data_IF_035336370488
#
_entry.id   IF_035336370488
#
_cell.length_a   1.000
_cell.length_b   1.000
_cell.length_c   1.000
_cell.angle_alpha   90.00
_cell.angle_beta   90.00
_cell.angle_gamma   90.00
#
_symmetry.space_group_name_H-M   'P 1'
#
loop_
_entity.id
_entity.type
_entity.pdbx_description
1 polymer ?
#
# COMPACT_ATOMS: atom_id res chain seq x y z
N UNK A 1 3.54 0.46 -24.70
CA UNK A 1 3.64 0.87 -25.74
C UNK A 1 2.67 1.89 -26.33
N UNK A 2 1.83 1.60 -26.91
CA UNK A 2 0.94 2.31 -27.60
C UNK A 2 0.01 3.96 -26.32
N UNK A 3 0.07 3.42 -25.02
CA UNK A 3 -0.38 4.34 -24.29
C UNK A 3 1.42 5.80 -24.49
N UNK A 4 2.27 5.26 -24.69
CA UNK A 4 3.52 5.71 -24.32
C UNK A 4 3.56 6.81 -25.36
N UNK A 5 3.96 5.52 -26.85
CA UNK A 5 4.13 6.66 -28.28
C UNK A 5 2.48 7.71 -28.02
N UNK A 6 1.46 7.81 -27.57
CA UNK A 6 0.14 8.76 -27.85
C UNK A 6 0.65 9.72 -26.54
N UNK A 7 1.39 10.11 -25.44
CA UNK A 7 1.99 10.79 -24.56
C UNK A 7 2.60 11.54 -25.34
N UNK A 8 4.27 11.38 -25.96
CA UNK A 8 5.09 11.85 -26.59
C UNK A 8 4.17 13.00 -27.86
N UNK A 9 3.68 12.05 -28.58
CA UNK A 9 2.82 12.58 -29.32
C UNK A 9 1.89 13.94 -29.07
N UNK A 10 1.42 14.11 -28.10
CA UNK A 10 0.21 15.08 -27.49
C UNK A 10 1.28 15.76 -26.45
N UNK A 11 2.62 15.14 -26.22
CA UNK A 11 2.83 16.34 -25.75
C UNK A 11 3.71 17.56 -25.96
N UNK A 12 4.41 17.11 -27.39
CA UNK A 12 5.20 17.44 -28.50
C UNK A 12 6.48 18.01 -27.73
N UNK A 13 7.15 17.35 -27.46
CA UNK A 13 8.75 17.06 -26.91
C UNK A 13 9.00 15.51 -26.73
N UNK A 14 10.51 16.00 -27.08
CA UNK A 14 11.65 15.16 -27.08
C UNK A 14 11.71 14.01 -25.78
N UNK A 15 11.44 14.62 -24.57
CA UNK A 15 11.66 14.13 -23.25
C UNK A 15 10.13 14.46 -22.73
N UNK A 16 9.93 13.35 -21.57
CA UNK A 16 8.85 13.43 -20.67
C UNK A 16 9.59 13.30 -19.41
N UNK A 17 9.38 14.65 -18.48
CA UNK A 17 10.36 14.03 -17.24
C UNK A 17 11.42 14.01 -17.44
N UNK A 18 12.27 12.83 -17.74
CA UNK A 18 14.30 12.38 -17.64
C UNK A 18 14.30 11.64 -18.74
N UNK A 19 13.18 10.73 -19.70
CA UNK A 19 13.11 9.96 -20.14
C UNK A 19 12.74 10.30 -21.84
N UNK A 20 13.32 9.61 -23.00
CA UNK A 20 12.66 9.44 -24.30
C UNK A 20 11.61 8.72 -24.88
N UNK A 21 11.23 8.47 -25.70
CA UNK A 21 10.18 7.62 -25.94
C UNK A 21 10.57 5.98 -25.69
N UNK A 22 11.58 5.54 -26.78
CA UNK A 22 12.34 4.32 -26.44
C UNK A 22 12.76 4.25 -25.10
N UNK A 23 13.23 4.90 -24.12
CA UNK A 23 13.61 4.60 -22.57
C UNK A 23 12.61 3.90 -21.78
N UNK A 24 11.23 5.07 -22.15
CA UNK A 24 9.97 4.83 -21.24
C UNK A 24 9.49 3.51 -22.09
N UNK A 25 9.42 3.09 -22.76
CA UNK A 25 9.18 1.73 -23.65
C UNK A 25 10.17 1.00 -23.07
N UNK A 26 11.32 0.61 -22.73
CA UNK A 26 12.24 -0.08 -21.94
C UNK A 26 11.72 -0.42 -20.50
N UNK A 27 11.63 0.57 -19.61
CA UNK A 27 11.40 0.67 -18.13
C UNK A 27 9.68 0.06 -18.09
N UNK A 28 9.07 0.29 -18.49
CA UNK A 28 7.56 -0.57 -18.79
C UNK A 28 7.41 -2.01 -19.09
N UNK A 29 9.09 -2.15 -20.04
CA UNK A 29 8.97 -3.94 -20.30
C UNK A 29 10.00 -4.09 -19.40
N UNK A 30 10.73 -3.38 -18.82
CA UNK A 30 11.18 -3.84 -17.52
C UNK A 30 10.93 -4.71 -16.27
N UNK A 31 9.76 -3.45 -15.94
CA UNK A 31 8.75 -3.70 -14.54
C UNK A 31 7.86 -5.32 -15.11
N UNK A 32 7.56 -5.27 -16.25
CA UNK A 32 6.78 -6.71 -16.51
C UNK A 32 7.51 -7.67 -17.05
N UNK A 33 8.89 -7.62 -17.04
CA UNK A 33 9.57 -9.35 -17.04
C UNK A 33 10.17 -9.17 -15.19
N UNK A 34 10.20 -8.12 -14.72
CA UNK A 34 10.88 -8.53 -13.27
C UNK A 34 9.37 -9.20 -12.75
N UNK A 35 7.97 -8.55 -13.11
CA UNK A 35 6.56 -9.12 -12.45
C UNK A 35 6.64 -10.79 -12.68
N UNK A 36 6.80 -11.04 -13.62
CA UNK A 36 7.27 -12.29 -14.41
C UNK A 36 7.80 -13.53 -13.38
N UNK A 37 9.35 -12.89 -13.27
CA UNK A 37 10.65 -13.44 -12.54
C UNK A 37 10.35 -13.50 -11.59
N UNK A 38 9.78 -12.98 -10.95
CA UNK A 38 8.89 -12.28 -9.35
C UNK A 38 7.69 -13.64 -8.99
N UNK A 39 6.69 -13.63 -9.96
CA UNK A 39 5.96 -14.16 -9.92
C UNK A 39 6.26 -16.10 -9.29
N UNK A 40 7.32 -16.23 -10.64
CA UNK A 40 8.41 -17.21 -10.16
C UNK A 40 9.03 -17.87 -9.29
N UNK A 41 9.11 -16.72 -8.58
CA UNK A 41 10.32 -16.92 -7.42
C UNK A 41 9.37 -16.98 -6.11
N UNK A 42 8.18 -16.72 -6.46
CA UNK A 42 7.14 -16.80 -5.06
C UNK A 42 6.69 -18.39 -5.29
N UNK A 43 6.49 -19.12 -6.33
CA UNK A 43 5.69 -20.06 -7.13
C UNK A 43 7.34 -21.44 -6.39
N UNK A 44 8.17 -20.61 -6.13
CA UNK A 44 9.24 -21.59 -6.15
C UNK A 44 9.18 -21.84 -3.82
N UNK A 45 8.60 -20.87 -3.40
CA UNK A 45 8.81 -20.84 -2.20
C UNK A 45 7.43 -21.05 -1.52
N UNK A 46 6.10 -21.21 -2.46
CA UNK A 46 4.98 -21.03 -1.82
C UNK A 46 3.99 -21.70 -2.92
N UNK A 47 3.20 -22.89 -2.62
CA UNK A 47 2.09 -23.49 -3.55
C UNK A 47 1.01 -23.47 -2.72
N UNK A 48 -0.28 -23.00 -3.14
CA UNK A 48 -1.32 -23.05 -2.18
C UNK A 48 -1.90 -25.14 -1.86
N UNK A 49 -2.52 -25.51 -1.02
CA UNK A 49 -3.16 -26.81 -1.11
C UNK A 49 -4.31 -26.56 -2.17
N UNK A 50 -4.28 -27.85 -3.00
CA UNK A 50 -5.44 -28.03 -3.70
C UNK A 50 -6.81 -27.93 -3.26
N UNK A 51 -7.77 -27.08 -3.55
CA UNK A 51 -9.01 -26.80 -3.09
C UNK A 51 -8.94 -25.72 -1.98
N UNK A 52 -8.04 -25.57 -1.63
CA UNK A 52 -7.93 -24.47 -0.33
C UNK A 52 -8.65 -22.84 -0.90
N UNK A 53 -9.74 -22.55 0.10
CA UNK A 53 -10.94 -21.39 -0.38
C UNK A 53 -10.09 -19.82 -0.50
N UNK A 54 -9.31 -19.92 0.52
CA UNK A 54 -8.83 -18.29 0.84
C UNK A 54 -6.89 -18.32 0.28
N UNK A 55 -6.21 -18.91 -0.63
CA UNK A 55 -4.54 -19.24 0.04
C UNK A 55 -3.75 -18.43 0.56
N UNK A 56 -3.33 -17.94 1.24
CA UNK A 56 -2.54 -17.23 2.02
C UNK A 56 -0.99 -17.80 2.81
N UNK A 57 -0.46 -17.14 1.94
CA UNK A 57 1.45 -16.99 2.39
C UNK A 57 1.31 -15.76 3.29
N UNK A 58 2.50 -15.64 4.50
CA UNK A 58 2.06 -14.70 5.53
C UNK A 58 4.19 -14.79 5.64
N UNK A 59 4.97 -14.02 5.67
CA UNK A 59 5.86 -13.91 5.28
C UNK A 59 6.01 -13.83 7.48
N UNK A 60 6.46 -14.72 7.81
CA UNK A 60 6.82 -14.82 9.39
C UNK A 60 7.57 -13.43 10.02
N UNK A 61 6.69 -12.59 10.92
CA UNK A 61 7.59 -11.10 11.68
C UNK A 61 7.63 -10.39 10.65
N UNK A 62 7.04 -10.11 9.29
CA UNK A 62 7.28 -9.68 8.32
C UNK A 62 8.93 -9.90 7.22
N UNK A 63 9.06 -10.71 7.71
CA UNK A 63 10.80 -11.20 7.05
C UNK A 63 10.39 -12.01 5.99
N UNK A 64 10.69 -11.31 4.69
CA UNK A 64 10.87 -12.08 3.54
C UNK A 64 11.96 -12.95 2.89
N UNK A 65 11.93 -13.99 2.44
CA UNK A 65 12.87 -15.07 2.36
C UNK A 65 13.97 -13.58 1.65
N UNK A 66 15.04 -14.00 2.06
CA UNK A 66 16.51 -13.53 1.46
C UNK A 66 16.81 -12.73 -0.04
N UNK A 67 16.12 -14.54 -0.77
CA UNK A 67 16.30 -14.50 -2.02
C UNK A 67 15.81 -13.66 -2.79
N UNK A 68 14.59 -12.96 -2.46
CA UNK A 68 13.68 -12.44 -2.86
C UNK A 68 14.00 -10.63 -3.06
N UNK A 69 15.03 -10.82 -1.90
CA UNK A 69 15.93 -9.16 -2.11
C UNK A 69 16.33 -8.45 -2.96
N UNK A 70 17.15 -8.94 -3.92
CA UNK A 70 17.69 -8.80 -5.28
C UNK A 70 16.49 -7.82 -6.17
N UNK A 71 15.18 -9.03 -6.02
CA UNK A 71 14.12 -8.86 -6.89
C UNK A 71 13.11 -7.87 -6.60
N UNK A 72 13.36 -7.93 -5.45
CA UNK A 72 12.09 -6.99 -4.61
C UNK A 72 13.23 -5.07 -4.76
N UNK A 73 14.22 -5.61 -4.69
CA UNK A 73 15.46 -4.05 -5.18
C UNK A 73 15.88 -3.95 -6.52
N UNK A 74 15.38 -4.63 -7.57
CA UNK A 74 15.15 -3.76 -9.13
C UNK A 74 13.91 -3.24 -9.35
N UNK A 75 12.61 -4.16 -8.56
CA UNK A 75 11.43 -3.87 -8.81
C UNK A 75 10.74 -2.33 -8.30
N UNK A 76 11.38 -1.89 -7.26
CA UNK A 76 10.77 -1.01 -6.44
C UNK A 76 12.07 0.43 -7.52
N UNK A 77 13.32 0.13 -7.86
CA UNK A 77 13.49 1.20 -8.73
C UNK A 77 13.17 1.32 -10.58
N UNK A 78 12.59 0.52 -10.55
CA UNK A 78 12.09 0.38 -12.32
C UNK A 78 10.79 0.74 -12.28
N UNK A 79 9.72 0.08 -10.91
CA UNK A 79 8.50 0.69 -10.66
C UNK A 79 8.86 2.28 -10.18
N UNK A 80 9.55 2.81 -9.59
CA UNK A 80 9.75 4.06 -9.22
C UNK A 80 9.96 5.12 -10.59
N UNK A 81 10.53 4.52 -11.32
CA UNK A 81 11.14 5.31 -12.54
C UNK A 81 9.64 5.22 -13.66
N UNK A 82 9.12 4.42 -13.40
CA UNK A 82 7.87 4.37 -14.08
C UNK A 82 6.36 5.03 -13.65
N UNK A 83 6.71 4.94 -12.71
CA UNK A 83 5.61 5.66 -11.99
C UNK A 83 5.88 7.32 -11.96
N UNK A 84 7.35 7.83 -11.66
CA UNK A 84 7.80 9.12 -12.35
C UNK A 84 7.83 9.32 -13.64
N UNK A 85 7.96 8.90 -14.73
CA UNK A 85 7.68 9.05 -16.16
C UNK A 85 6.07 9.37 -15.85
N UNK A 86 4.86 8.19 -15.55
CA UNK A 86 3.51 8.45 -15.72
C UNK A 86 2.81 9.79 -15.29
N UNK A 87 3.65 9.80 -13.89
CA UNK A 87 3.58 11.31 -13.41
C UNK A 87 3.50 12.17 -13.71
N UNK A 88 4.82 12.35 -14.73
CA UNK A 88 5.14 13.85 -15.70
C UNK A 88 4.45 13.62 -17.12
N UNK A 89 4.18 12.45 -17.88
CA UNK A 89 3.28 12.45 -18.65
C UNK A 89 2.13 12.89 -18.83
N UNK A 90 1.53 12.45 -17.30
CA UNK A 90 -0.28 12.73 -16.92
C UNK A 90 -0.45 13.76 -16.19
N UNK A 91 0.30 14.90 -15.87
CA UNK A 91 0.92 16.39 -15.42
C UNK A 91 0.93 16.93 -16.99
N UNK A 92 2.00 16.29 -17.83
CA UNK A 92 2.19 17.07 -19.02
C UNK A 92 0.75 17.49 -19.99
N UNK A 93 -0.12 16.52 -19.79
CA UNK A 93 -1.08 16.18 -20.86
C UNK A 93 -2.40 17.24 -20.34
N UNK A 94 -2.42 17.30 -18.87
CA UNK A 94 -3.13 18.10 -18.07
C UNK A 94 -3.29 19.56 -18.36
N UNK A 95 -2.28 20.26 -18.52
CA UNK A 95 -1.59 21.38 -18.58
C UNK A 95 -1.77 21.68 -19.80
N UNK A 96 -2.04 20.95 -20.73
CA UNK A 96 -2.49 21.60 -22.68
C UNK A 96 -4.13 21.57 -22.38
N UNK A 97 -4.30 22.77 -23.36
CA UNK A 97 -5.83 23.08 -23.76
C UNK A 97 -6.40 22.04 -23.83
N UNK A 98 -7.97 21.97 -23.22
CA UNK A 98 -8.46 20.74 -23.23
C UNK A 98 -9.69 20.84 -24.08
N UNK A 99 -9.24 21.29 -25.59
CA UNK A 99 -10.38 21.33 -26.66
C UNK A 99 -9.85 20.02 -27.38
N UNK A 100 -9.84 18.94 -27.31
CA UNK A 100 -9.51 18.07 -27.99
C UNK A 100 -10.23 16.38 -27.37
N UNK A 101 -11.23 15.50 -27.99
CA UNK A 101 -11.69 14.51 -27.74
C UNK A 101 -10.16 13.73 -26.93
N UNK A 102 -9.79 13.31 -28.07
CA UNK A 102 -8.42 11.93 -28.15
C UNK A 102 -7.31 12.69 -27.12
N UNK A 103 -7.54 14.19 -26.65
CA UNK A 103 -6.38 14.33 -25.55
C UNK A 103 -7.07 13.75 -24.21
N UNK A 104 -8.42 13.97 -24.27
CA UNK A 104 -9.33 14.02 -22.46
C UNK A 104 -8.96 12.59 -22.59
N UNK A 105 -9.51 11.49 -23.61
CA UNK A 105 -9.41 10.15 -23.78
C UNK A 105 -7.85 9.49 -23.14
N UNK A 106 -6.62 10.21 -23.76
CA UNK A 106 -5.39 10.23 -23.52
C UNK A 106 -5.16 10.45 -21.54
N UNK A 107 -5.49 11.50 -21.73
CA UNK A 107 -5.43 12.16 -20.25
C UNK A 107 -5.92 11.10 -19.31
N UNK A 108 -7.23 10.59 -19.47
CA UNK A 108 -7.93 9.49 -18.19
C UNK A 108 -7.50 8.11 -18.34
N UNK A 109 -6.73 7.35 -19.32
CA UNK A 109 -5.80 6.67 -19.36
C UNK A 109 -4.47 6.30 -18.58
N UNK A 110 -3.85 7.66 -18.83
CA UNK A 110 -2.61 7.82 -18.09
C UNK A 110 -3.44 8.28 -16.49
N UNK A 111 -4.48 8.86 -15.95
CA UNK A 111 -4.60 8.83 -14.85
C UNK A 111 -5.14 7.18 -14.43
N UNK A 112 -5.61 6.09 -15.27
CA UNK A 112 -5.58 4.93 -14.57
C UNK A 112 -4.56 4.49 -14.41
N UNK A 113 -3.47 4.59 -15.28
CA UNK A 113 -1.87 4.42 -15.38
C UNK A 113 -1.15 4.31 -14.07
N UNK A 114 -1.39 5.77 -14.33
CA UNK A 114 -1.04 6.40 -12.77
C UNK A 114 -1.49 5.80 -11.29
N UNK A 115 -2.34 5.67 -11.28
CA UNK A 115 -2.89 4.85 -10.36
C UNK A 115 -1.97 3.31 -9.94
N UNK A 116 -2.35 2.94 -11.44
CA UNK A 116 -1.68 1.32 -11.10
C UNK A 116 -0.44 1.38 -10.98
N UNK A 117 0.58 2.41 -11.08
CA UNK A 117 2.00 2.73 -11.58
C UNK A 117 2.45 3.17 -9.61
N UNK A 118 1.81 3.77 -9.11
CA UNK A 118 2.00 4.37 -7.99
C UNK A 118 1.31 2.96 -6.77
N UNK A 119 0.42 3.04 -6.96
CA UNK A 119 0.15 1.26 -6.12
C UNK A 119 1.53 0.04 -6.04
N UNK A 120 2.09 -0.01 -7.52
CA UNK A 120 3.22 -0.98 -7.90
C UNK A 120 4.01 -0.30 -6.92
N UNK A 121 5.06 0.92 -7.15
CA UNK A 121 5.27 1.60 -6.39
C UNK A 121 5.70 1.20 -5.08
N UNK A 122 4.42 1.53 -4.61
CA UNK A 122 4.48 1.84 -2.81
C UNK A 122 4.16 0.51 -1.92
N UNK A 123 3.76 -0.77 -3.01
CA UNK A 123 4.19 -2.17 -2.59
C UNK A 123 5.41 -2.58 -2.58
N UNK A 124 6.16 -2.18 -3.47
CA UNK A 124 7.84 -2.72 -3.45
C UNK A 124 8.63 -1.43 -2.71
N UNK A 125 8.46 -0.52 -2.32
CA UNK A 125 9.15 0.65 -1.11
C UNK A 125 8.62 -0.18 0.23
N UNK A 126 7.53 -0.65 0.21
CA UNK A 126 7.04 -1.12 1.86
C UNK A 126 8.02 -2.45 2.12
N UNK A 127 8.32 -3.16 0.78
CA UNK A 127 8.77 -4.53 0.56
C UNK A 127 10.22 -4.88 0.86
N UNK A 128 11.20 -3.48 0.44
CA UNK A 128 12.58 -2.70 0.76
C UNK A 128 12.65 -3.05 2.19
N UNK A 129 11.68 -1.86 2.97
CA UNK A 129 11.68 -1.56 3.95
C UNK A 129 12.35 -2.25 4.85
N UNK A 130 13.71 -1.78 5.31
CA UNK A 130 13.79 -2.32 6.70
C UNK A 130 13.20 -2.15 7.84
N UNK A 131 13.07 -3.67 8.94
CA UNK A 131 11.69 -2.93 9.67
C UNK A 131 13.01 -2.96 10.83
N UNK A 132 13.00 -1.92 11.75
CA UNK A 132 14.03 -1.69 12.63
C UNK A 132 13.56 -3.03 14.15
N UNK A 133 15.03 -3.34 14.70
CA UNK A 133 14.86 -3.73 15.73
C UNK A 133 14.18 -3.21 16.77
N UNK A 134 12.90 -3.85 17.59
CA UNK A 134 12.37 -3.20 18.84
C UNK A 134 10.92 -2.22 18.24
N UNK A 135 10.96 -2.25 17.07
CA UNK A 135 9.79 -1.46 16.39
C UNK A 135 8.59 -2.33 15.59
N UNK A 136 7.11 -2.46 15.72
CA UNK A 136 6.52 -3.29 15.41
C UNK A 136 6.99 -3.46 13.47
N UNK A 137 6.90 -4.78 13.08
CA UNK A 137 7.26 -4.98 11.71
C UNK A 137 6.10 -4.35 10.93
N UNK A 138 6.78 -4.29 9.34
CA UNK A 138 5.59 -4.28 8.31
C UNK A 138 4.83 -5.95 7.91
N UNK A 139 3.64 -6.00 8.20
CA UNK A 139 3.21 -7.11 7.86
C UNK A 139 3.33 -7.15 6.26
N UNK A 140 3.59 -8.25 5.94
CA UNK A 140 3.71 -8.59 4.15
C UNK A 140 3.39 -10.07 4.69
N UNK A 141 2.22 -10.13 3.32
CA UNK A 141 1.78 -11.46 2.89
C UNK A 141 1.07 -11.40 1.03
N UNK A 142 0.46 -12.64 0.55
CA UNK A 142 0.52 -12.85 -0.44
C UNK A 142 -0.72 -13.95 -0.34
N UNK A 143 -1.74 -13.44 -1.15
CA UNK A 143 -2.75 -14.25 -1.40
C UNK A 143 -3.45 -14.61 -2.89
N UNK A 144 -3.87 -15.03 -3.14
CA UNK A 144 -4.26 -15.67 -4.48
C UNK A 144 -5.77 -15.06 -5.12
N UNK A 145 -6.34 -14.28 -5.95
CA UNK A 145 -6.84 -14.31 -6.87
C UNK A 145 -7.95 -15.50 -7.15
N UNK A 146 -9.55 -15.18 -7.58
CA UNK A 146 -10.12 -16.61 -8.07
C UNK A 146 -9.80 -16.67 -9.65
N UNK A 147 -9.02 -16.07 -10.29
CA UNK A 147 -8.11 -15.89 -11.60
C UNK A 147 -6.68 -16.52 -11.46
N UNK A 148 -6.36 -17.02 -10.03
CA UNK A 148 -5.23 -17.33 -10.00
C UNK A 148 -3.97 -15.92 -9.70
N UNK A 149 -4.12 -15.20 -9.97
CA UNK A 149 -3.25 -14.02 -10.34
C UNK A 149 -2.84 -13.53 -8.62
N UNK A 150 -1.23 -13.84 -8.49
CA UNK A 150 -0.60 -13.32 -7.00
C UNK A 150 -0.97 -11.88 -6.72
N UNK A 151 -1.77 -11.40 -5.37
CA UNK A 151 -1.85 -10.56 -4.63
C UNK A 151 -0.85 -10.22 -4.07
N UNK A 152 0.57 -9.60 -3.88
CA UNK A 152 0.93 -9.13 -3.04
C UNK A 152 1.02 -7.87 -1.99
N UNK A 153 0.97 -7.94 -0.64
CA UNK A 153 0.30 -7.13 0.23
C UNK A 153 1.09 -6.62 1.12
N UNK A 154 1.43 -5.40 1.74
CA UNK A 154 2.25 -4.67 2.50
C UNK A 154 1.20 -3.22 3.55
N UNK A 155 1.36 -3.65 4.27
CA UNK A 155 0.69 -2.80 5.91
C UNK A 155 1.17 -2.61 6.59
N UNK A 156 1.11 -1.55 7.77
CA UNK A 156 1.85 -1.24 8.67
C UNK A 156 1.44 -2.18 10.03
N UNK A 157 1.94 -2.64 10.97
CA UNK A 157 1.03 -3.51 12.03
C UNK A 157 0.59 -2.71 12.80
N UNK A 158 0.72 -1.53 13.08
CA UNK A 158 0.54 -0.30 13.78
C UNK A 158 0.27 0.95 13.31
N UNK A 159 -0.92 1.44 13.77
CA UNK A 159 -0.87 3.17 12.85
C UNK A 159 0.21 3.90 13.38
N UNK A 160 0.71 3.82 14.77
CA UNK A 160 1.37 5.05 15.50
C UNK A 160 2.15 5.66 14.44
N UNK A 161 3.08 5.16 13.67
CA UNK A 161 4.12 6.06 12.87
C UNK A 161 3.30 7.13 11.99
N UNK A 162 2.39 6.58 11.01
CA UNK A 162 1.66 7.23 10.47
C UNK A 162 0.18 8.58 11.16
N UNK A 163 0.01 8.53 12.60
CA UNK A 163 -0.72 8.97 12.99
C UNK A 163 0.49 10.09 13.66
N UNK A 164 1.85 9.46 13.94
CA UNK A 164 2.89 10.28 14.53
C UNK A 164 3.20 11.73 13.72
N UNK A 165 3.39 11.63 12.09
CA UNK A 165 3.57 12.24 10.92
C UNK A 165 2.04 13.19 10.67
N UNK A 166 1.37 12.41 10.48
CA UNK A 166 -0.11 13.60 10.07
C UNK A 166 -0.64 13.79 11.31
N UNK A 167 -0.87 13.64 12.52
CA UNK A 167 -1.26 14.16 13.16
C UNK A 167 -0.90 14.42 14.43
N UNK A 168 -0.17 14.04 15.18
CA UNK A 168 0.51 14.37 16.68
C UNK A 168 1.69 15.29 16.56
N UNK A 169 2.40 15.56 15.68
CA UNK A 169 2.88 16.29 14.97
C UNK A 169 2.78 17.82 14.33
N UNK A 170 1.61 17.83 13.77
CA UNK A 170 1.18 18.58 12.74
C UNK A 170 -0.19 19.86 13.38
N UNK A 171 -0.68 18.94 14.62
CA UNK A 171 -1.98 19.83 15.15
C UNK A 171 -1.60 20.02 16.52
N UNK A 172 -2.34 21.16 16.93
CA UNK A 172 -2.21 21.74 18.38
C UNK A 172 -2.81 20.76 19.74
N UNK A 173 -4.10 20.29 18.93
CA UNK A 173 -5.07 19.24 20.47
C UNK A 173 -5.46 18.09 19.34
N UNK A 174 -5.89 17.26 20.12
CA UNK A 174 -6.54 15.99 19.32
C UNK A 174 -7.52 15.29 20.51
N UNK A 175 -8.70 15.10 20.04
CA UNK A 175 -9.58 14.24 21.44
C UNK A 175 -9.93 13.11 20.17
N UNK A 176 -9.66 11.93 20.69
CA UNK A 176 -10.13 10.78 20.49
C UNK A 176 -11.09 10.07 21.35
N UNK A 177 -12.52 9.97 20.59
CA UNK A 177 -13.71 9.38 21.51
C UNK A 177 -14.30 8.32 20.97
N UNK A 178 -14.29 7.21 21.57
CA UNK A 178 -16.00 6.17 21.60
C UNK A 178 -15.93 5.13 22.80
N UNK A 179 -17.00 4.99 22.01
CA UNK A 179 -17.37 4.05 23.93
C UNK A 179 -16.43 2.41 23.89
N UNK A 180 -15.47 2.21 22.94
CA UNK A 180 -15.40 1.27 23.06
C UNK A 180 -13.30 1.05 22.54
N UNK A 181 -12.57 2.39 23.39
CA UNK A 181 -11.04 2.86 23.17
C UNK A 181 -10.43 1.63 23.86
N UNK A 182 -10.96 0.96 25.49
CA UNK A 182 -10.33 0.55 26.14
C UNK A 182 -10.79 -0.97 26.02
N UNK A 183 -9.79 -1.87 26.41
CA UNK A 183 -10.46 -3.35 26.88
C UNK A 183 -10.30 -3.34 28.51
N UNK A 184 -11.58 -3.05 29.25
CA UNK A 184 -11.58 -3.39 30.67
C UNK A 184 -10.85 -1.81 31.34
N UNK A 185 -11.21 -0.77 30.62
CA UNK A 185 -10.90 0.31 31.06
C UNK A 185 -8.92 0.82 31.13
N UNK A 186 -8.55 -0.44 30.25
CA UNK A 186 -6.84 -0.04 30.35
C UNK A 186 -6.81 0.50 28.62
N UNK A 187 -5.68 1.89 28.48
CA UNK A 187 -5.90 2.17 26.86
C UNK A 187 -4.53 2.15 26.82
N UNK A 188 -3.66 1.30 27.49
CA UNK A 188 -2.49 0.76 27.11
C UNK A 188 -1.93 -0.13 25.98
N UNK A 189 -2.97 -0.75 25.47
CA UNK A 189 -3.04 -1.70 24.04
C UNK A 189 -3.44 -0.74 22.84
N UNK A 190 -4.57 0.62 23.29
CA UNK A 190 -4.95 1.43 22.10
C UNK A 190 -3.66 2.81 21.92
N UNK A 191 -3.04 2.95 23.13
CA UNK A 191 -1.72 4.15 22.98
C UNK A 191 -0.65 3.27 22.60
N UNK A 192 -0.24 2.58 22.51
CA UNK A 192 0.48 1.64 21.56
C UNK A 192 0.40 1.71 20.78
N UNK A 193 -0.57 1.22 19.92
CA UNK A 193 -1.41 0.84 18.30
C UNK A 193 -1.10 1.91 17.77
N UNK A 194 -1.94 3.46 18.57
CA UNK A 194 -1.75 4.75 18.09
C UNK A 194 -0.66 5.47 18.26
N UNK A 195 0.14 4.96 19.18
CA UNK A 195 1.63 6.28 19.18
C UNK A 195 1.07 7.31 20.19
N UNK A 196 0.25 7.19 20.52
CA UNK A 196 -0.11 8.21 21.07
C UNK A 196 1.12 8.82 22.15
N UNK A 197 1.20 10.70 22.33
CA UNK A 197 1.95 11.02 23.32
C UNK A 197 2.08 10.33 24.92
N UNK A 198 3.46 10.37 25.46
CA UNK A 198 3.48 10.15 26.79
C UNK A 198 2.77 11.36 27.75
N UNK A 199 2.39 12.20 26.94
CA UNK A 199 1.63 13.20 27.90
C UNK A 199 -0.29 12.99 27.80
N UNK A 200 -0.38 12.03 26.84
CA UNK A 200 -1.66 11.92 26.96
C UNK A 200 -2.85 11.72 27.70
N UNK A 201 -3.95 12.66 28.45
CA UNK A 201 -4.66 12.52 29.31
C UNK A 201 -5.66 11.09 28.64
N UNK A 202 -6.36 10.25 29.24
CA UNK A 202 -6.88 9.04 28.76
C UNK A 202 -7.96 9.04 30.16
N UNK A 203 -9.05 8.79 29.67
CA UNK A 203 -10.70 8.54 30.98
C UNK A 203 -11.88 7.63 29.97
N UNK A 204 -12.05 6.79 31.09
CA UNK A 204 -12.65 5.87 31.09
C UNK A 204 -14.15 6.29 31.66
N UNK A 205 -15.14 6.22 30.57
CA UNK A 205 -16.40 6.99 31.78
C UNK A 205 -17.28 5.41 31.64
N UNK A 206 -17.54 5.36 32.71
CA UNK A 206 -18.43 3.84 32.86
C UNK A 206 -20.19 4.28 32.12
N UNK A 207 -20.84 3.04 31.58
CA UNK A 207 -22.13 3.30 31.41
C UNK A 207 -23.09 3.84 32.11
N UNK A 208 -23.59 4.66 31.67
CA UNK A 208 -25.14 4.92 31.81
C UNK A 208 -26.46 3.97 32.29
N UNK A 209 -26.27 3.32 31.78
CA UNK A 209 -27.11 1.95 31.35
C UNK A 209 -27.11 0.43 32.41
N UNK A 210 -28.21 0.40 33.30
CA UNK A 210 -28.26 -0.81 34.30
C UNK A 210 -28.42 -2.00 33.56
N UNK A 211 -27.37 -2.18 33.04
CA UNK A 211 -27.30 -3.48 32.33
C UNK A 211 -27.65 -4.59 33.25
N UNK A 212 -27.23 -4.93 34.64
CA UNK A 212 -28.07 -5.72 35.53
C UNK A 212 -29.77 -6.41 35.38
N UNK A 213 -30.25 -5.37 35.12
CA UNK A 213 -31.68 -5.19 34.76
C UNK A 213 -31.91 -5.24 33.11
N UNK A 214 -31.37 -5.14 32.49
CA UNK A 214 -31.53 -5.06 30.77
C UNK A 214 -30.91 -5.41 29.98
N UNK A 215 -29.84 -6.45 30.34
CA UNK A 215 -28.92 -7.45 30.02
C UNK A 215 -28.94 -8.22 30.27
N UNK A 216 -29.26 -9.66 29.02
CA UNK A 216 -28.72 -11.15 29.85
C UNK A 216 -27.56 -11.31 28.98
N UNK A 217 -26.65 -12.53 29.63
CA UNK A 217 -25.41 -12.81 29.46
C UNK A 217 -25.74 -14.19 28.99
N UNK A 218 -25.68 -14.94 27.90
CA UNK A 218 -25.75 -16.45 27.42
C UNK A 218 -24.62 -16.53 27.44
N UNK A 219 -24.04 -17.84 27.71
CA UNK A 219 -22.76 -18.98 27.68
C UNK A 219 -23.35 -20.13 27.29
N UNK A 220 -23.22 -20.76 25.93
CA UNK A 220 -23.38 -21.96 25.53
C UNK A 220 -22.97 -23.19 26.82
N UNK A 221 -23.53 -24.16 26.76
CA UNK A 221 -22.66 -25.03 27.15
C UNK A 221 -21.23 -26.07 26.23
N UNK A 222 -19.92 -26.03 26.38
CA UNK A 222 -19.13 -26.79 25.96
C UNK A 222 -19.23 -28.25 25.80
#
# INVERSE_FOLDING_TARGET
QILIAAAYRAVDKDKIGNLLPNEAIEVAARVSKLLKAFHAEVERVWKPEPGERDPLWRAANGKLPPQWGPAIEELGEETRALFNWVHAAHSAIAKGKQDDAARERLQRSLGLALEMAEQQHNLWSGWRREDKEGQPPMARWITLSRDGDLICHCSPVSAAQVLRTMIWNEVDSVVMTSATLTGGGDFQAFAIDNGLPDHAEMASLASPFDLPNQAELIVPNF
#
